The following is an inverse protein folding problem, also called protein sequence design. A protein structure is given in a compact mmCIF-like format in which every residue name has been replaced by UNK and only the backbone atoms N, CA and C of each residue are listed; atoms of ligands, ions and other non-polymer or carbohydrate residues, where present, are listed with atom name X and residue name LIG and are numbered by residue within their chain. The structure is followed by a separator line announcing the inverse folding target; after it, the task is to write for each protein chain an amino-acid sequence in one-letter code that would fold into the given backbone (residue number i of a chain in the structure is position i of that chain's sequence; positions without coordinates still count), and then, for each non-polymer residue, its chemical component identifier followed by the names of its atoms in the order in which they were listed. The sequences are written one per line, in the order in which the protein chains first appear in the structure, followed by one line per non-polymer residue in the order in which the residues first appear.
data_IF_239220512332
#
_entry.id   IF_239220512332
#
_cell.length_a   1.000
_cell.length_b   1.000
_cell.length_c   1.000
_cell.angle_alpha   90.00
_cell.angle_beta   90.00
_cell.angle_gamma   90.00
#
_symmetry.space_group_name_H-M   'P 1'
#
loop_
_entity.id
_entity.type
_entity.pdbx_description
1 polymer ?
#
# COMPACT_ATOMS: atom_id res chain seq x y z
N UNK A 1 64.92 -41.30 -15.56
CA UNK A 1 63.68 -40.52 -15.58
C UNK A 1 63.21 -40.20 -14.05
N UNK A 2 62.53 -38.81 -13.97
CA UNK A 2 62.67 -38.70 -12.60
C UNK A 2 60.86 -38.74 -12.27
N UNK A 3 60.70 -39.86 -11.30
CA UNK A 3 59.06 -39.16 -10.75
C UNK A 3 59.25 -38.57 -9.08
N UNK A 4 58.54 -37.46 -9.32
CA UNK A 4 58.54 -36.94 -7.82
C UNK A 4 57.01 -36.79 -7.52
N UNK A 5 55.85 -37.26 -7.00
CA UNK A 5 54.73 -37.35 -6.71
C UNK A 5 54.08 -35.70 -5.54
N UNK A 6 53.71 -35.26 -5.85
CA UNK A 6 53.06 -33.81 -5.22
C UNK A 6 52.55 -33.73 -3.79
N UNK A 7 52.98 -33.20 -3.06
CA UNK A 7 52.23 -32.79 -1.64
C UNK A 7 51.95 -31.51 -1.16
N UNK A 8 50.57 -31.50 -0.84
CA UNK A 8 50.30 -30.47 -0.52
C UNK A 8 50.51 -30.01 0.98
N UNK A 9 51.10 -29.02 1.28
CA UNK A 9 51.28 -29.02 2.53
C UNK A 9 49.65 -28.27 3.52
N UNK A 10 49.69 -28.90 4.58
CA UNK A 10 48.67 -28.01 5.64
C UNK A 10 49.60 -27.08 6.67
N UNK A 11 49.04 -25.86 6.95
CA UNK A 11 49.21 -25.14 8.06
C UNK A 11 48.03 -24.91 8.65
N UNK A 12 47.66 -25.48 10.05
CA UNK A 12 47.18 -24.60 11.45
C UNK A 12 46.40 -23.83 10.77
N UNK A 13 45.18 -24.21 11.88
CA UNK A 13 43.69 -23.76 12.74
C UNK A 13 44.29 -22.52 13.35
N UNK A 14 43.66 -21.40 12.57
CA UNK A 14 43.58 -20.00 13.11
C UNK A 14 42.14 -19.47 12.93
N UNK A 15 41.54 -19.16 14.19
CA UNK A 15 40.53 -18.10 14.56
C UNK A 15 39.08 -18.68 14.35
N UNK A 16 38.48 -19.12 14.98
CA UNK A 16 37.08 -19.23 14.62
C UNK A 16 36.41 -18.05 13.42
N UNK A 17 35.69 -17.77 13.03
CA UNK A 17 35.53 -16.64 11.85
C UNK A 17 33.75 -16.87 12.33
N UNK A 18 33.58 -16.03 13.28
CA UNK A 18 32.23 -15.72 13.64
C UNK A 18 31.09 -15.57 12.76
N UNK A 19 31.57 -15.26 11.51
CA UNK A 19 30.41 -15.32 10.25
C UNK A 19 29.56 -16.09 9.85
N UNK A 20 29.27 -17.58 10.18
CA UNK A 20 28.27 -18.60 9.97
C UNK A 20 27.03 -18.41 11.51
N UNK A 21 26.34 -17.25 11.88
CA UNK A 21 25.74 -17.47 12.68
C UNK A 21 24.45 -17.58 10.91
N UNK A 22 23.50 -18.81 10.61
CA UNK A 22 22.72 -18.46 9.59
C UNK A 22 21.72 -17.05 10.03
N UNK A 23 21.65 -16.38 8.80
CA UNK A 23 21.05 -15.20 8.61
C UNK A 23 19.14 -15.73 8.93
N UNK A 24 18.73 -15.87 10.28
CA UNK A 24 17.30 -16.26 10.31
C UNK A 24 16.48 -15.04 10.70
N UNK A 25 15.83 -14.74 9.43
CA UNK A 25 15.28 -14.24 8.95
C UNK A 25 13.87 -13.21 10.29
N UNK A 26 13.85 -12.03 10.40
CA UNK A 26 13.70 -11.20 11.38
C UNK A 26 13.12 -9.85 11.25
N UNK A 27 13.01 -9.32 10.26
CA UNK A 27 13.19 -7.56 10.14
C UNK A 27 12.35 -7.31 9.17
N UNK A 28 10.64 -7.99 9.35
CA UNK A 28 9.90 -8.08 8.52
C UNK A 28 8.82 -7.62 8.44
N UNK A 29 8.16 -6.39 9.33
CA UNK A 29 6.74 -5.81 9.48
C UNK A 29 6.36 -4.54 9.51
N UNK A 30 6.30 -3.55 8.65
CA UNK A 30 6.07 -1.97 8.92
C UNK A 30 5.43 -1.80 10.49
N UNK A 31 6.71 -0.91 11.29
CA UNK A 31 6.45 -0.70 12.55
C UNK A 31 6.62 0.98 12.63
N UNK A 32 5.64 1.46 13.41
CA UNK A 32 5.85 2.99 14.41
C UNK A 32 5.89 3.17 15.31
N UNK A 33 6.18 4.26 15.79
CA UNK A 33 6.86 4.35 17.79
C UNK A 33 7.21 5.88 18.00
N UNK A 34 6.05 6.56 18.75
CA UNK A 34 6.27 7.92 18.55
C UNK A 34 7.56 8.38 19.83
N UNK A 35 8.49 9.17 19.64
CA UNK A 35 9.47 9.66 19.96
C UNK A 35 9.53 10.79 21.00
N UNK A 36 8.23 11.53 20.98
CA UNK A 36 8.30 12.92 21.27
C UNK A 36 6.69 13.59 20.82
N UNK A 37 6.03 14.72 21.33
CA UNK A 37 4.95 15.24 21.54
C UNK A 37 4.39 15.63 19.79
N UNK A 38 5.77 16.05 19.17
CA UNK A 38 5.32 16.07 17.30
C UNK A 38 6.54 14.98 17.02
N UNK A 39 6.94 14.04 17.39
CA UNK A 39 7.94 12.88 17.11
C UNK A 39 7.32 11.61 16.37
N UNK A 40 7.09 10.70 15.75
CA UNK A 40 7.41 9.09 15.35
C UNK A 40 8.61 9.00 14.43
N UNK A 41 8.62 7.28 14.52
CA UNK A 41 10.30 6.80 14.36
C UNK A 41 9.25 5.96 13.79
N UNK A 42 9.91 5.37 12.34
CA UNK A 42 9.30 4.15 11.77
C UNK A 42 9.84 3.02 11.74
N UNK A 43 9.86 1.53 11.56
CA UNK A 43 10.89 0.71 11.44
C UNK A 43 10.46 -0.94 10.55
N UNK A 44 11.03 -1.74 10.81
CA UNK A 44 10.66 -3.44 10.39
C UNK A 44 10.16 -3.69 8.63
N UNK A 45 9.46 -2.52 7.97
CA UNK A 45 9.19 -2.09 7.14
C UNK A 45 8.48 -3.38 5.96
N UNK A 46 8.84 -4.78 6.11
CA UNK A 46 9.21 -5.50 4.73
C UNK A 46 7.78 -6.86 4.71
N UNK A 47 7.23 -6.29 5.25
CA UNK A 47 5.58 -7.62 4.84
C UNK A 47 4.36 -6.65 5.04
N UNK A 48 3.53 -6.87 4.24
CA UNK A 48 2.12 -5.92 3.66
C UNK A 48 2.92 -4.62 3.22
N UNK A 49 3.65 -4.70 2.38
CA UNK A 49 4.86 -3.58 1.97
C UNK A 49 3.51 -2.04 1.37
N UNK A 50 4.22 -1.22 1.35
CA UNK A 50 3.64 -0.10 1.36
C UNK A 50 4.35 0.62 0.11
N UNK A 51 4.25 0.29 -1.03
CA UNK A 51 5.00 1.28 -2.28
C UNK A 51 4.57 2.56 -2.06
N UNK A 52 5.12 3.53 -2.51
CA UNK A 52 4.86 5.05 -2.66
C UNK A 52 5.58 5.63 -3.60
N UNK A 53 5.31 5.79 -4.78
CA UNK A 53 6.08 6.30 -5.63
C UNK A 53 5.54 8.14 -6.15
N UNK A 54 6.65 8.65 -6.29
CA UNK A 54 6.33 10.07 -6.87
C UNK A 54 7.01 10.45 -8.24
N UNK A 55 5.86 11.64 -8.62
CA UNK A 55 6.61 11.86 -9.91
C UNK A 55 7.63 13.45 -9.64
N UNK A 56 7.93 13.69 -8.87
CA UNK A 56 8.64 14.94 -8.85
C UNK A 56 9.17 14.88 -7.08
N UNK A 57 10.43 15.02 -6.74
CA UNK A 57 10.80 15.40 -5.17
C UNK A 57 10.06 16.89 -4.87
N UNK A 58 9.29 16.96 -5.16
CA UNK A 58 8.30 18.66 -4.76
C UNK A 58 7.03 18.14 -4.23
N UNK A 59 6.82 16.31 -4.60
CA UNK A 59 5.24 15.95 -3.76
C UNK A 59 6.25 14.42 -3.40
N UNK A 60 5.55 15.14 -1.96
CA UNK A 60 6.33 14.36 -0.71
C UNK A 60 4.72 13.60 -0.43
N UNK A 61 4.55 12.24 -0.13
CA UNK A 61 3.56 12.01 0.58
C UNK A 61 3.13 11.88 2.05
N UNK A 62 2.38 13.13 2.04
CA UNK A 62 1.78 13.45 3.71
C UNK A 62 0.68 12.82 4.20
N UNK A 63 0.92 12.79 5.57
CA UNK A 63 -0.41 12.58 6.56
C UNK A 63 -1.95 12.60 5.99
N UNK A 64 -2.18 13.59 4.87
CA UNK A 64 -2.98 13.96 4.45
C UNK A 64 -3.70 13.13 2.79
N UNK A 65 -2.02 12.94 2.48
CA UNK A 65 -2.37 11.92 1.33
C UNK A 65 -2.77 10.73 1.99
N UNK A 66 -1.86 10.05 2.85
CA UNK A 66 -2.33 8.84 3.77
C UNK A 66 -3.66 8.85 3.90
N UNK A 67 -4.29 9.90 4.45
CA UNK A 67 -5.77 9.92 5.51
C UNK A 67 -6.32 9.44 3.90
N UNK A 68 -6.49 10.13 2.76
CA UNK A 68 -7.33 9.83 1.28
C UNK A 68 -6.90 8.64 0.74
N UNK A 69 -5.33 8.18 0.88
CA UNK A 69 -5.27 6.59 0.51
C UNK A 69 -6.08 5.36 1.08
N UNK A 70 -6.24 5.76 2.71
CA UNK A 70 -7.19 4.83 3.57
C UNK A 70 -8.49 4.64 3.13
N UNK A 71 -8.77 5.60 2.50
CA UNK A 71 -10.32 5.88 2.09
C UNK A 71 -10.50 4.92 0.29
N UNK A 72 -9.42 5.07 -0.05
CA UNK A 72 -9.28 4.50 -1.36
C UNK A 72 -9.48 2.61 -1.06
N UNK A 73 -8.15 2.58 0.13
CA UNK A 73 -7.74 1.09 0.47
C UNK A 73 -8.84 0.75 1.16
N UNK A 74 -9.84 1.31 1.96
CA UNK A 74 -11.04 0.82 2.83
C UNK A 74 -12.31 0.68 1.26
N UNK A 75 -12.58 1.39 0.50
CA UNK A 75 -13.03 0.81 -0.66
C UNK A 75 -12.89 -0.13 -1.70
N UNK A 76 -11.59 -0.07 -2.01
CA UNK A 76 -10.86 -1.21 -2.03
C UNK A 76 -11.53 -2.23 -2.11
N UNK A 77 -11.46 -2.56 -0.03
CA UNK A 77 -11.68 -3.83 0.24
C UNK A 77 -13.62 -4.61 0.19
N UNK A 78 -14.24 -3.05 -0.11
CA UNK A 78 -15.45 -3.63 -0.36
C UNK A 78 -15.93 -4.05 -1.98
N UNK A 79 -15.06 -3.39 -2.76
CA UNK A 79 -15.01 -3.90 -4.01
C UNK A 79 -14.83 -5.43 -4.47
N UNK A 80 -13.36 -5.47 -3.45
CA UNK A 80 -13.22 -6.81 -3.71
C UNK A 80 -14.11 -8.05 -3.08
N UNK A 81 -14.59 -7.95 -2.14
CA UNK A 81 -15.50 -8.64 -1.35
C UNK A 81 -16.57 -9.15 -2.22
N UNK A 82 -17.43 -7.63 -2.99
CA UNK A 82 -18.38 -7.97 -4.22
C UNK A 82 -17.80 -8.50 -5.75
N UNK A 83 -16.46 -8.19 -6.36
CA UNK A 83 -15.90 -9.28 -7.29
C UNK A 83 -15.42 -10.55 -6.93
N UNK A 84 -15.68 -10.81 -5.73
CA UNK A 84 -15.33 -12.67 -5.58
C UNK A 84 -16.38 -13.25 -5.57
N UNK A 85 -17.66 -11.75 -4.66
CA UNK A 85 -18.78 -12.73 -4.75
C UNK A 85 -20.14 -12.92 -6.62
N UNK A 86 -19.65 -11.91 -7.80
CA UNK A 86 -20.19 -11.94 -9.15
C UNK A 86 -19.29 -12.31 -9.64
N UNK A 87 -18.01 -13.37 -9.68
CA UNK A 87 -16.84 -13.75 -10.08
C UNK A 87 -16.36 -12.72 -11.44
N UNK A 88 -15.82 -11.68 -10.74
CA UNK A 88 -15.26 -10.79 -11.55
C UNK A 88 -13.98 -10.21 -10.65
N UNK A 89 -12.68 -10.37 -11.40
CA UNK A 89 -11.79 -10.01 -10.77
C UNK A 89 -11.52 -8.91 -10.62
N UNK A 90 -10.80 -8.76 -9.10
CA UNK A 90 -10.82 -6.96 -8.96
C UNK A 90 -9.51 -7.09 -8.22
N UNK A 91 -8.51 -7.70 -8.72
CA UNK A 91 -6.97 -7.39 -8.93
C UNK A 91 -6.62 -5.80 -9.64
N UNK A 92 -7.05 -5.74 -10.71
CA UNK A 92 -7.44 -4.61 -11.97
C UNK A 92 -7.85 -3.26 -11.92
N UNK A 93 -8.03 -3.48 -10.49
CA UNK A 93 -9.15 -1.85 -10.12
C UNK A 93 -8.23 -0.99 -10.00
N UNK A 94 -8.53 0.26 -10.53
CA UNK A 94 -7.50 1.31 -10.58
C UNK A 94 -8.36 2.53 -10.13
N UNK A 95 -7.99 2.93 -9.14
CA UNK A 95 -8.29 4.29 -8.42
C UNK A 95 -7.32 5.52 -8.76
N UNK A 96 -8.17 6.53 -8.81
CA UNK A 96 -7.61 8.31 -8.73
C UNK A 96 -8.56 9.21 -7.90
N UNK A 97 -7.97 9.64 -6.95
CA UNK A 97 -8.59 10.04 -5.71
C UNK A 97 -7.94 11.37 -5.69
N UNK A 98 -8.83 12.37 -5.58
CA UNK A 98 -8.69 14.19 -6.07
C UNK A 98 -9.40 14.85 -4.82
N UNK A 99 -8.89 15.79 -3.97
CA UNK A 99 -9.58 16.42 -2.95
C UNK A 99 -10.04 17.85 -2.65
N UNK A 100 -10.36 18.63 -2.02
CA UNK A 100 -10.19 19.82 -2.11
C UNK A 100 -10.28 20.19 -0.69
N UNK A 101 -9.92 21.70 0.23
CA UNK A 101 -10.06 21.98 1.40
C UNK A 101 -10.86 22.92 1.60
N UNK A 102 -11.60 23.59 2.79
CA UNK A 102 -12.59 24.21 2.87
C UNK A 102 -11.83 24.79 4.16
N UNK A 103 -11.28 26.20 4.12
CA UNK A 103 -10.81 27.11 4.65
C UNK A 103 -11.52 27.43 5.79
N UNK A 104 -11.02 28.25 7.21
CA UNK A 104 -11.42 28.02 8.65
C UNK A 104 -12.26 27.35 9.12
N UNK A 105 -12.03 26.27 9.48
CA UNK A 105 -11.01 25.73 10.03
C UNK A 105 -10.71 24.77 8.70
N UNK A 106 -9.06 24.60 8.16
CA UNK A 106 -8.44 23.93 7.21
C UNK A 106 -8.99 22.73 7.34
N UNK A 107 -9.90 21.93 6.50
CA UNK A 107 -10.44 20.19 6.91
C UNK A 107 -10.95 20.21 5.37
N UNK A 108 -10.76 18.75 4.55
CA UNK A 108 -11.59 18.28 3.71
C UNK A 108 -12.85 18.80 3.50
N UNK A 109 -12.90 19.27 2.50
CA UNK A 109 -14.03 19.76 1.74
C UNK A 109 -14.98 18.80 1.24
N UNK A 110 -14.21 18.44 0.09
CA UNK A 110 -14.80 16.81 -1.09
C UNK A 110 -13.33 15.92 -1.35
N UNK A 111 -13.66 15.17 -1.26
CA UNK A 111 -12.68 13.83 -2.30
C UNK A 111 -13.76 13.64 -3.24
N UNK A 112 -13.23 13.28 -5.06
CA UNK A 112 -13.60 12.66 -5.77
C UNK A 112 -13.14 11.98 -5.78
N UNK A 113 -13.38 10.53 -6.02
CA UNK A 113 -13.28 9.38 -6.27
C UNK A 113 -13.88 8.56 -7.93
N UNK A 114 -12.35 8.37 -8.79
CA UNK A 114 -12.75 7.73 -10.07
C UNK A 114 -12.15 6.22 -10.15
N UNK A 115 -13.34 5.48 -9.50
CA UNK A 115 -13.05 4.05 -9.79
C UNK A 115 -13.02 3.33 -11.51
N UNK A 116 -11.85 2.82 -11.94
CA UNK A 116 -11.47 2.16 -13.11
C UNK A 116 -11.34 0.81 -12.51
N UNK A 117 -12.63 -0.07 -13.50
CA UNK A 117 -12.63 -1.40 -13.29
C UNK A 117 -12.78 -2.17 -14.68
N UNK A 118 -12.11 -2.43 -15.64
CA UNK A 118 -12.35 -2.90 -16.90
C UNK A 118 -13.27 -3.72 -17.20
N UNK A 119 -13.44 -5.14 -16.51
CA UNK A 119 -13.46 -6.01 -16.75
C UNK A 119 -15.12 -6.31 -16.10
N UNK A 120 -15.15 -5.05 -15.38
CA UNK A 120 -16.79 -4.83 -14.96
C UNK A 120 -18.11 -4.77 -15.74
N UNK A 121 -19.08 -5.43 -15.93
CA UNK A 121 -20.28 -5.19 -17.19
C UNK A 121 -20.61 -3.70 -16.68
N UNK A 122 -21.79 -3.44 -17.97
CA UNK A 122 -22.27 -2.42 -17.75
C UNK A 122 -23.26 -2.47 -16.81
N UNK A 123 -24.47 -3.34 -16.37
CA UNK A 123 -24.91 -3.88 -15.66
C UNK A 123 -24.99 -3.86 -14.44
N UNK A 124 -23.79 -3.61 -14.30
CA UNK A 124 -23.34 -3.45 -12.75
C UNK A 124 -21.95 -1.93 -11.85
N UNK A 125 -21.98 -1.49 -13.24
CA UNK A 125 -21.82 -0.17 -12.85
C UNK A 125 -22.36 0.07 -11.68
N UNK A 126 -23.62 0.68 -11.48
CA UNK A 126 -24.54 1.27 -11.20
C UNK A 126 -24.73 0.32 -9.37
N UNK A 127 -24.13 -1.05 -9.49
CA UNK A 127 -23.87 -1.78 -8.28
C UNK A 127 -23.22 -1.78 -7.25
N UNK A 128 -21.80 -1.74 -8.38
CA UNK A 128 -20.64 -1.69 -7.53
C UNK A 128 -20.00 0.19 -7.06
N UNK A 129 -20.76 1.05 -8.06
CA UNK A 129 -20.70 2.49 -7.47
C UNK A 129 -21.99 2.17 -5.74
N UNK A 130 -22.79 1.25 -5.39
CA UNK A 130 -22.94 1.17 -3.99
C UNK A 130 -22.60 0.30 -3.18
N UNK A 131 -21.64 -0.64 -3.90
CA UNK A 131 -20.76 -1.10 -2.95
C UNK A 131 -19.75 -0.66 -2.67
N UNK A 132 -18.90 0.56 -3.22
CA UNK A 132 -17.96 1.11 -2.68
C UNK A 132 -18.80 2.46 -1.39
N UNK A 133 -20.07 2.94 -1.56
CA UNK A 133 -20.27 3.32 -0.59
C UNK A 133 -20.43 2.31 0.81
N UNK A 134 -20.12 1.13 0.60
CA UNK A 134 -20.19 0.97 2.16
C UNK A 134 -18.98 0.81 2.85
N UNK A 135 -17.92 1.37 2.02
CA UNK A 135 -16.27 1.61 3.13
C UNK A 135 -16.55 2.46 4.54
N UNK A 136 -16.32 1.41 4.99
CA UNK A 136 -16.47 2.30 6.92
C UNK A 136 -16.02 3.43 6.93
N UNK A 137 -14.64 3.81 6.24
CA UNK A 137 -13.87 5.35 6.36
C UNK A 137 -15.19 5.95 5.54
N UNK A 138 -15.59 5.94 4.72
CA UNK A 138 -16.08 6.72 3.76
C UNK A 138 -17.63 7.39 4.90
N UNK A 139 -18.59 5.78 5.49
CA UNK A 139 -19.57 5.81 6.15
C UNK A 139 -18.95 7.32 7.41
N UNK A 140 -17.75 6.79 7.87
CA UNK A 140 -17.28 7.87 8.98
C UNK A 140 -17.44 9.06 9.17
N UNK A 141 -17.04 9.51 7.72
CA UNK A 141 -16.75 10.45 7.65
C UNK A 141 -17.74 11.41 6.64
N UNK A 142 -18.94 10.79 6.22
CA UNK A 142 -19.60 11.02 5.13
C UNK A 142 -20.67 12.67 5.46
N UNK A 143 -20.63 13.17 6.68
CA UNK A 143 -21.26 14.36 7.86
C UNK A 143 -20.37 15.40 7.35
N UNK A 144 -18.79 15.18 7.62
CA UNK A 144 -18.11 16.23 7.31
C UNK A 144 -17.01 16.48 5.97
N UNK A 145 -17.12 15.51 5.53
CA UNK A 145 -16.32 15.81 4.10
C UNK A 145 -17.48 14.91 2.61
N UNK A 146 -18.22 15.60 1.82
CA UNK A 146 -18.69 15.40 0.33
C UNK A 146 -17.65 14.38 -0.01
N UNK A 147 -18.36 12.98 -0.74
CA UNK A 147 -17.30 12.27 -1.26
C UNK A 147 -18.25 11.75 -2.68
N UNK A 148 -17.97 12.30 -3.40
CA UNK A 148 -18.43 12.04 -5.02
C UNK A 148 -17.88 10.37 -5.50
N UNK A 149 -18.34 9.64 -5.58
CA UNK A 149 -17.94 8.45 -6.15
C UNK A 149 -18.08 7.88 -7.41
N UNK A 150 -17.58 7.61 -8.46
CA UNK A 150 -17.64 7.50 -9.94
C UNK A 150 -16.98 6.04 -10.29
N UNK A 151 -17.82 5.29 -11.14
CA UNK A 151 -17.27 4.05 -11.77
C UNK A 151 -17.68 3.76 -12.81
N UNK A 152 -16.20 3.72 -13.54
CA UNK A 152 -15.86 3.36 -15.04
C UNK A 152 -15.60 2.12 -15.50
N UNK A 153 -16.18 1.61 -16.17
CA UNK A 153 -15.29 -0.25 -17.13
C UNK A 153 -14.81 0.18 -18.12
N UNK A 154 -13.37 1.10 -18.35
CA UNK A 154 -12.44 1.19 -19.25
C UNK A 154 -10.75 1.26 -19.24
N UNK A 155 -10.66 0.87 -19.44
CA UNK A 155 -9.18 0.93 -19.58
C UNK A 155 -8.39 2.33 -18.68
N UNK A 156 -7.25 2.54 -18.08
CA UNK A 156 -7.04 3.80 -18.05
C UNK A 156 -5.45 3.83 -18.26
#
# INVERSE_FOLDING_TARGET
MVFRPWAPNAPSATARNANNVPKVKLDLFMKIKLSGDRQLELSRFEEEELDITSKSPALYFSALAMFVASLGRCTYATLAVYGDRQDIDPENIRMKLTWQFAENPTRYEKIVMDIFWEQLPDSRIKAAQRVAHHCTIHNTIHDCVEIETNVFNVPR
#
